data_IF_086321353671
#
_entry.id   IF_086321353671
#
_cell.length_a   1.000
_cell.length_b   1.000
_cell.length_c   1.000
_cell.angle_alpha   90.00
_cell.angle_beta   90.00
_cell.angle_gamma   90.00
#
_symmetry.space_group_name_H-M   'P 1'
#
loop_
_entity.id
_entity.type
_entity.pdbx_description
1 polymer ?
#
# COMPACT_ATOMS: atom_id res chain seq x y z
N UNK A 1 43.91 27.09 -25.84
CA UNK A 1 42.46 25.76 -26.18
C UNK A 1 41.58 26.25 -24.92
N UNK A 2 40.51 27.09 -25.18
CA UNK A 2 39.56 27.50 -23.85
C UNK A 2 38.58 26.41 -23.41
N UNK A 3 39.11 26.35 -22.08
CA UNK A 3 38.03 25.33 -21.41
C UNK A 3 37.20 26.26 -21.22
N UNK A 4 35.69 25.36 -22.21
CA UNK A 4 34.51 26.24 -21.96
C UNK A 4 33.81 25.39 -20.93
N UNK A 5 33.78 26.05 -19.74
CA UNK A 5 32.89 25.55 -18.82
C UNK A 5 31.50 25.05 -19.51
N UNK A 6 30.87 23.95 -19.26
CA UNK A 6 29.80 23.79 -19.93
C UNK A 6 28.35 24.06 -18.32
N UNK A 7 27.58 25.03 -18.59
CA UNK A 7 26.95 26.35 -18.26
C UNK A 7 25.98 25.50 -18.50
N UNK A 8 25.45 24.95 -18.82
CA UNK A 8 24.37 24.44 -19.69
C UNK A 8 23.44 23.17 -18.74
N UNK A 9 22.10 23.57 -18.04
CA UNK A 9 21.56 22.49 -17.12
C UNK A 9 20.63 21.95 -18.54
N UNK A 10 20.89 20.62 -18.61
CA UNK A 10 19.81 20.10 -19.70
C UNK A 10 18.56 19.16 -19.03
N UNK A 11 17.73 19.20 -19.39
CA UNK A 11 16.24 18.93 -19.07
C UNK A 11 15.97 18.10 -19.99
N UNK A 12 15.36 17.07 -18.93
CA UNK A 12 15.28 15.69 -19.60
C UNK A 12 13.04 15.93 -18.85
N UNK A 13 12.38 16.30 -19.99
CA UNK A 13 11.11 16.40 -19.39
C UNK A 13 10.61 17.78 -18.48
N UNK A 14 9.82 17.34 -18.19
CA UNK A 14 9.57 17.84 -16.66
C UNK A 14 9.49 17.16 -15.50
N UNK A 15 10.59 15.78 -15.72
CA UNK A 15 10.81 14.87 -14.57
C UNK A 15 11.90 15.50 -13.98
N UNK A 16 13.24 15.69 -14.64
CA UNK A 16 14.88 15.91 -14.16
C UNK A 16 15.48 16.78 -14.92
N UNK A 17 16.40 17.13 -14.63
CA UNK A 17 17.21 18.04 -14.62
C UNK A 17 18.50 17.56 -14.33
N UNK A 18 19.66 17.70 -15.48
CA UNK A 18 21.43 17.21 -15.17
C UNK A 18 21.81 18.32 -14.97
N UNK A 19 22.72 18.60 -13.78
CA UNK A 19 23.23 19.46 -13.14
C UNK A 19 24.85 19.29 -13.88
N UNK A 20 25.44 20.81 -13.97
CA UNK A 20 26.70 21.41 -15.16
C UNK A 20 27.74 20.19 -14.40
N UNK A 21 27.37 19.37 -12.90
CA UNK A 21 28.58 18.31 -12.88
C UNK A 21 28.13 16.87 -13.51
N UNK A 22 27.02 16.80 -14.20
CA UNK A 22 26.21 15.85 -14.66
C UNK A 22 25.29 14.58 -14.09
N UNK A 23 25.37 15.37 -12.58
CA UNK A 23 24.46 14.60 -12.03
C UNK A 23 23.17 15.01 -11.97
N UNK A 24 21.86 14.08 -11.93
CA UNK A 24 20.53 14.17 -11.88
C UNK A 24 19.79 14.62 -11.04
N UNK A 25 18.93 15.75 -10.90
CA UNK A 25 17.88 15.97 -9.98
C UNK A 25 16.66 16.09 -10.22
N UNK A 26 15.58 15.28 -9.96
CA UNK A 26 14.38 15.43 -9.74
C UNK A 26 13.88 17.07 -9.52
N UNK A 27 12.75 17.58 -10.62
CA UNK A 27 12.44 18.17 -10.35
C UNK A 27 11.37 18.71 -9.52
N UNK A 28 10.85 19.69 -8.87
CA UNK A 28 9.63 19.68 -7.76
C UNK A 28 8.71 19.13 -7.87
N UNK A 29 8.19 18.35 -7.41
CA UNK A 29 6.72 17.43 -7.32
C UNK A 29 6.92 16.66 -7.75
N UNK A 30 8.02 16.03 -8.20
CA UNK A 30 8.27 14.45 -8.42
C UNK A 30 8.78 13.41 -7.94
N UNK A 31 9.42 14.10 -6.71
CA UNK A 31 9.46 13.07 -5.74
C UNK A 31 10.16 13.90 -4.40
N UNK A 32 10.01 13.44 -3.32
CA UNK A 32 10.37 14.69 -2.20
C UNK A 32 11.73 14.01 -1.61
N UNK A 33 12.71 13.06 -2.62
CA UNK A 33 14.14 12.91 -2.43
C UNK A 33 14.39 13.80 -3.97
N UNK A 34 14.96 15.03 -4.16
CA UNK A 34 15.71 15.57 -5.47
C UNK A 34 16.72 14.97 -5.79
N UNK A 35 17.43 14.21 -5.18
CA UNK A 35 18.69 13.18 -5.00
C UNK A 35 18.24 11.76 -5.41
N UNK A 36 16.68 11.29 -5.80
CA UNK A 36 16.57 9.70 -5.87
C UNK A 36 17.11 9.01 -6.41
N UNK A 37 17.66 9.69 -7.75
CA UNK A 37 18.35 9.05 -8.91
C UNK A 37 20.01 8.68 -8.07
N UNK A 38 20.36 9.33 -7.41
CA UNK A 38 21.90 9.07 -7.08
C UNK A 38 21.85 7.91 -5.81
N UNK A 39 21.06 7.88 -5.37
CA UNK A 39 20.79 6.77 -4.51
C UNK A 39 20.61 5.56 -4.73
N UNK A 40 21.26 4.24 -3.76
CA UNK A 40 20.83 2.83 -4.09
C UNK A 40 19.32 2.41 -3.49
N UNK A 41 18.90 0.80 -3.73
CA UNK A 41 17.31 0.37 -3.35
C UNK A 41 17.89 1.03 -1.84
N UNK A 42 18.68 0.24 -1.04
CA UNK A 42 18.99 0.70 0.53
C UNK A 42 18.86 1.75 1.01
N UNK A 43 19.26 3.43 0.46
CA UNK A 43 19.19 4.69 0.66
C UNK A 43 17.87 5.01 0.61
N UNK A 44 17.25 4.58 -0.72
CA UNK A 44 15.61 4.88 -0.88
C UNK A 44 15.24 4.09 0.22
N UNK A 45 15.15 2.85 0.95
CA UNK A 45 14.64 2.31 1.88
C UNK A 45 14.78 2.50 3.56
N UNK A 46 15.68 3.15 3.73
CA UNK A 46 16.12 4.04 4.68
C UNK A 46 15.65 5.24 4.95
N UNK A 47 15.35 6.48 3.99
CA UNK A 47 15.33 7.46 3.89
C UNK A 47 13.76 7.55 4.11
N UNK A 48 12.63 6.37 3.62
CA UNK A 48 11.52 6.86 3.79
C UNK A 48 11.06 5.80 5.19
N UNK A 49 12.08 4.90 5.83
CA UNK A 49 11.87 4.65 7.36
C UNK A 49 12.14 5.64 7.58
N UNK A 50 12.88 6.34 7.85
CA UNK A 50 13.60 7.69 8.79
C UNK A 50 12.08 8.43 8.79
N UNK A 51 11.82 8.85 7.06
CA UNK A 51 10.85 10.20 7.16
C UNK A 51 9.41 9.83 7.63
N UNK A 52 8.85 8.35 7.33
CA UNK A 52 7.91 8.23 8.18
C UNK A 52 8.06 7.91 9.59
N UNK A 53 8.95 7.48 10.32
CA UNK A 53 9.09 7.58 11.70
C UNK A 53 9.25 9.44 12.16
N UNK A 54 9.50 9.82 11.74
CA UNK A 54 9.55 11.58 11.75
C UNK A 54 7.84 11.86 11.89
N UNK A 55 7.42 11.63 10.86
CA UNK A 55 6.11 11.99 10.54
C UNK A 55 4.70 11.02 11.47
N UNK A 56 5.69 9.95 12.04
CA UNK A 56 4.37 9.73 13.37
C UNK A 56 4.74 10.26 14.65
N UNK A 57 6.26 10.43 14.62
CA UNK A 57 6.49 11.22 16.14
C UNK A 57 5.67 12.67 16.33
N UNK A 58 5.70 13.35 14.82
CA UNK A 58 4.71 14.66 14.46
C UNK A 58 3.36 14.65 15.42
N UNK A 59 2.83 13.79 14.70
CA UNK A 59 0.92 12.84 14.89
C UNK A 59 1.11 12.55 16.88
N UNK A 60 2.03 11.74 17.06
CA UNK A 60 1.93 11.36 18.21
C UNK A 60 1.83 12.86 19.37
N UNK A 61 3.02 13.29 18.83
CA UNK A 61 3.28 14.84 19.58
C UNK A 61 2.16 16.13 19.48
N UNK A 62 1.15 15.97 18.46
CA UNK A 62 -0.07 16.42 17.86
C UNK A 62 -0.88 15.37 19.27
N UNK A 63 -1.28 14.13 19.19
CA UNK A 63 -2.32 13.91 20.29
C UNK A 63 -2.00 14.35 21.81
N UNK A 64 -0.49 14.44 22.04
CA UNK A 64 -0.12 14.49 23.32
C UNK A 64 -0.65 16.51 23.64
N UNK A 65 -0.63 17.16 22.95
CA UNK A 65 -1.28 18.41 22.86
C UNK A 65 -2.63 18.88 23.20
N UNK A 66 -2.58 19.68 24.58
CA UNK A 66 -3.80 19.58 24.71
C UNK A 66 -4.38 20.37 23.82
N UNK A 67 -3.89 21.50 23.23
CA UNK A 67 -4.81 22.41 22.05
C UNK A 67 -5.12 21.68 21.06
N UNK A 68 -4.74 21.03 20.60
CA UNK A 68 -4.48 19.86 19.34
C UNK A 68 -6.06 19.68 19.35
N UNK A 69 -6.69 19.62 18.09
CA UNK A 69 -8.60 19.21 18.11
C UNK A 69 -8.50 17.86 18.31
N UNK A 70 -7.42 17.04 17.87
CA UNK A 70 -7.83 15.47 17.55
C UNK A 70 -7.40 15.25 19.12
N UNK A 71 -6.50 15.79 20.00
CA UNK A 71 -6.19 15.32 21.69
C UNK A 71 -7.61 15.54 22.42
N UNK A 72 -8.42 16.61 22.06
CA UNK A 72 -9.77 17.23 22.32
C UNK A 72 -10.93 15.99 22.30
N UNK A 73 -10.83 15.58 20.76
CA UNK A 73 -11.89 14.62 20.63
C UNK A 73 -11.46 13.23 21.42
N UNK A 74 -10.61 13.09 21.59
CA UNK A 74 -9.78 11.81 22.25
C UNK A 74 -10.48 11.84 23.73
N UNK A 75 -9.89 12.92 24.28
CA UNK A 75 -10.46 13.46 25.74
C UNK A 75 -11.57 13.37 25.93
N UNK A 76 -12.56 14.01 24.79
CA UNK A 76 -14.05 13.68 25.20
C UNK A 76 -14.71 12.04 25.23
N UNK A 77 -14.43 11.32 24.10
CA UNK A 77 -14.40 10.05 23.99
C UNK A 77 -13.75 9.16 25.46
N UNK A 78 -12.99 9.34 25.99
CA UNK A 78 -12.49 8.62 27.46
C UNK A 78 -13.10 9.32 28.45
N UNK A 79 -13.80 10.34 28.43
CA UNK A 79 -14.70 10.93 29.39
C UNK A 79 -16.11 10.38 29.73
N UNK A 80 -16.46 10.52 28.04
CA UNK A 80 -18.00 9.40 27.83
C UNK A 80 -17.74 8.10 28.55
N UNK A 81 -16.56 7.21 28.16
CA UNK A 81 -16.57 6.44 28.78
C UNK A 81 -16.37 6.06 30.15
N UNK A 82 -15.40 7.07 30.78
CA UNK A 82 -15.55 6.57 32.21
C UNK A 82 -16.46 7.10 33.17
N UNK A 83 -17.96 7.51 32.33
CA UNK A 83 -19.21 8.11 33.30
C UNK A 83 -19.87 6.29 32.83
N UNK A 84 -19.75 5.38 32.24
CA UNK A 84 -20.41 4.13 31.90
C UNK A 84 -19.31 2.84 32.33
N UNK A 85 -19.80 2.49 33.69
CA UNK A 85 -18.87 1.50 34.53
C UNK A 85 -18.58 0.26 33.89
N UNK A 86 -19.47 -0.14 32.60
CA UNK A 86 -18.87 -1.58 32.16
C UNK A 86 -18.01 -1.06 30.40
N UNK A 87 -18.32 0.41 30.37
CA UNK A 87 -16.93 0.94 29.01
C UNK A 87 -15.94 0.56 29.02
N UNK A 88 -15.16 0.09 28.39
CA UNK A 88 -13.71 -0.72 28.20
C UNK A 88 -13.11 0.28 27.55
N UNK A 89 -13.51 1.46 26.75
CA UNK A 89 -12.64 2.14 25.86
C UNK A 89 -11.75 3.14 26.48
N UNK A 90 -11.71 3.42 27.80
CA UNK A 90 -10.91 4.22 28.58
C UNK A 90 -10.05 3.31 28.88
N UNK A 91 -10.23 2.25 28.98
CA UNK A 91 -9.36 1.42 29.74
C UNK A 91 -8.19 0.39 28.84
N UNK A 92 -8.60 1.00 27.36
CA UNK A 92 -7.46 0.78 26.34
C UNK A 92 -5.56 1.30 26.40
N UNK A 93 -5.13 0.41 26.27
CA UNK A 93 -3.50 0.15 26.49
C UNK A 93 -3.04 1.61 25.89
N UNK A 94 -3.64 1.90 24.76
CA UNK A 94 -3.01 2.44 23.52
C UNK A 94 -2.96 4.13 24.44
N UNK A 95 -3.95 4.29 25.62
CA UNK A 95 -4.24 5.81 26.17
C UNK A 95 -3.05 5.56 27.53
N UNK A 96 -2.09 4.13 27.76
CA UNK A 96 -1.56 4.46 28.54
C UNK A 96 -0.25 6.03 27.61
N UNK A 97 1.21 6.62 28.67
CA UNK A 97 1.77 7.06 28.15
C UNK A 97 2.44 6.62 27.55
N UNK A 98 3.22 6.52 26.35
CA UNK A 98 3.93 6.33 24.88
C UNK A 98 3.22 4.69 24.49
N UNK A 99 2.25 4.72 24.82
CA UNK A 99 1.61 2.96 24.34
C UNK A 99 1.23 3.09 22.90
N UNK A 100 0.91 4.16 22.08
CA UNK A 100 0.56 4.39 21.02
C UNK A 100 2.03 4.26 20.43
N UNK A 101 2.92 5.35 20.67
CA UNK A 101 4.30 5.35 20.39
C UNK A 101 5.11 4.01 19.66
N UNK A 102 4.78 2.79 21.15
CA UNK A 102 5.20 2.11 20.93
C UNK A 102 4.67 0.96 19.84
N UNK A 103 3.30 0.55 20.12
CA UNK A 103 2.71 0.39 19.26
C UNK A 103 2.47 0.55 17.88
N UNK A 104 3.11 1.81 17.15
CA UNK A 104 3.38 2.61 15.71
C UNK A 104 4.71 1.82 15.61
N UNK A 105 5.83 2.22 16.22
CA UNK A 105 7.68 1.69 16.29
C UNK A 105 7.40 -0.14 15.97
N UNK A 106 6.64 -0.72 17.27
CA UNK A 106 6.79 -2.15 16.88
C UNK A 106 5.55 -2.92 15.28
N UNK A 107 4.81 -2.11 14.72
CA UNK A 107 4.20 -2.54 13.51
C UNK A 107 4.91 -1.80 12.26
N UNK A 108 5.87 -0.42 12.81
CA UNK A 108 6.09 -0.10 11.74
C UNK A 108 7.72 -0.80 11.28
N UNK A 109 8.39 -1.12 12.17
CA UNK A 109 9.48 -1.68 12.09
C UNK A 109 9.34 -3.20 11.76
N UNK A 110 7.95 -3.97 12.11
CA UNK A 110 7.82 -5.42 11.40
C UNK A 110 7.57 -5.58 10.13
N UNK A 111 6.83 -4.29 9.55
CA UNK A 111 6.54 -3.84 8.46
C UNK A 111 7.83 -3.63 7.37
N UNK A 112 8.58 -3.03 7.50
CA UNK A 112 9.71 -1.93 6.91
C UNK A 112 10.58 -2.93 6.97
N UNK A 113 10.90 -4.13 8.42
CA UNK A 113 12.00 -5.16 7.79
C UNK A 113 11.25 -6.41 7.03
N UNK A 114 10.18 -6.17 6.76
CA UNK A 114 9.58 -7.17 5.68
C UNK A 114 10.96 -7.83 4.30
N UNK A 115 11.00 -8.85 3.51
CA UNK A 115 12.32 -9.06 2.74
C UNK A 115 11.62 -8.47 1.13
N UNK A 116 10.12 -8.28 1.34
CA UNK A 116 9.15 -7.92 -0.28
C UNK A 116 9.67 -6.51 -0.53
N UNK A 117 10.38 -5.55 0.35
CA UNK A 117 10.87 -4.42 0.15
C UNK A 117 12.18 -4.07 -0.41
N UNK A 118 13.05 -5.70 -0.77
CA UNK A 118 13.92 -5.80 -0.90
C UNK A 118 14.05 -6.76 -2.37
N UNK A 119 12.80 -7.10 -2.59
CA UNK A 119 12.28 -8.38 -3.70
C UNK A 119 13.34 -7.57 -5.14
N UNK A 120 13.87 -8.84 -5.32
CA UNK A 120 14.84 -8.59 -7.09
C UNK A 120 14.14 -7.67 -7.72
N UNK A 121 12.59 -8.22 -8.07
CA UNK A 121 11.92 -7.02 -9.14
C UNK A 121 12.40 -5.86 -8.93
N UNK A 122 11.89 -4.89 -7.91
CA UNK A 122 11.98 -3.51 -7.48
C UNK A 122 13.26 -3.71 -7.52
N UNK A 123 13.94 -3.89 -7.07
CA UNK A 123 15.80 -3.24 -7.35
C UNK A 123 16.44 -3.42 -8.40
N UNK A 124 15.87 -4.15 -9.61
CA UNK A 124 16.51 -4.43 -11.22
C UNK A 124 15.54 -3.64 -11.53
N UNK A 125 14.21 -3.31 -11.06
CA UNK A 125 13.80 -2.05 -11.64
C UNK A 125 14.48 -0.96 -11.43
N UNK A 126 14.40 -0.27 -10.45
CA UNK A 126 15.50 0.46 -9.92
C UNK A 126 16.58 1.09 -10.34
N UNK A 127 17.78 0.09 -10.35
CA UNK A 127 18.66 0.14 -11.23
C UNK A 127 18.25 0.36 -13.04
N UNK A 128 17.25 0.45 -13.36
CA UNK A 128 16.79 0.46 -14.62
C UNK A 128 16.77 -0.60 -15.36
N UNK A 129 17.34 -1.45 -15.24
CA UNK A 129 17.91 -2.73 -16.02
C UNK A 129 16.15 -3.67 -16.17
N UNK A 130 15.84 -3.15 -17.74
CA UNK A 130 14.84 -3.42 -18.50
C UNK A 130 15.05 -2.40 -19.34
N UNK A 131 13.79 -3.61 -20.42
CA UNK A 131 13.85 -2.68 -21.79
C UNK A 131 11.82 -2.41 -21.68
N UNK A 132 11.41 -1.73 -23.03
CA UNK A 132 10.43 -1.33 -23.36
C UNK A 132 9.25 -2.28 -23.55
N UNK A 133 9.61 -3.65 -23.35
CA UNK A 133 8.92 -4.74 -23.61
C UNK A 133 8.50 -5.47 -21.91
N UNK A 134 9.72 -5.57 -21.11
CA UNK A 134 9.39 -5.48 -20.19
C UNK A 134 8.53 -4.45 -19.47
N UNK A 135 8.98 -3.56 -19.57
CA UNK A 135 8.09 -2.29 -19.10
C UNK A 135 6.52 -2.53 -19.37
N UNK A 136 6.22 -2.60 -20.48
CA UNK A 136 5.02 -3.22 -21.05
C UNK A 136 4.47 -4.16 -19.99
N UNK A 137 5.14 -4.78 -20.05
CA UNK A 137 4.57 -6.55 -19.43
C UNK A 137 4.11 -5.90 -17.78
N UNK A 138 5.16 -5.98 -17.22
CA UNK A 138 4.81 -5.16 -16.06
C UNK A 138 3.79 -4.10 -15.83
N UNK A 139 3.83 -3.44 -16.61
CA UNK A 139 2.43 -2.32 -16.56
C UNK A 139 0.88 -3.14 -16.93
N UNK A 140 0.96 -3.95 -17.56
CA UNK A 140 -0.15 -4.63 -17.99
C UNK A 140 -0.71 -5.67 -16.71
N UNK A 141 0.08 -6.31 -16.43
CA UNK A 141 -0.52 -7.04 -15.01
C UNK A 141 0.11 -6.51 -13.83
N UNK A 142 0.50 -5.32 -13.68
CA UNK A 142 0.51 -4.37 -12.24
C UNK A 142 -1.18 -3.80 -12.17
N UNK A 143 -1.19 -3.18 -13.45
CA UNK A 143 -2.34 -2.41 -13.26
C UNK A 143 -3.56 -3.98 -12.78
N UNK A 144 -3.53 -5.31 -13.14
CA UNK A 144 -4.53 -5.50 -12.31
C UNK A 144 -4.64 -5.33 -10.51
N UNK A 145 -3.48 -5.15 -10.17
CA UNK A 145 -3.32 -4.90 -8.68
C UNK A 145 -4.44 -3.68 -8.82
N UNK A 146 -3.63 -2.47 -9.03
CA UNK A 146 -4.85 -1.41 -9.08
C UNK A 146 -6.13 -1.06 -9.31
N UNK A 147 -6.61 -2.33 -10.42
CA UNK A 147 -7.94 -2.20 -10.44
C UNK A 147 -8.78 -2.88 -9.00
N UNK A 148 -8.18 -3.71 -8.04
CA UNK A 148 -8.93 -4.34 -7.17
C UNK A 148 -8.35 -3.85 -5.79
N UNK A 149 -7.41 -2.91 -5.56
CA UNK A 149 -6.79 -2.17 -4.21
C UNK A 149 -8.31 -1.23 -3.67
N UNK A 150 -9.07 -0.80 -4.39
CA UNK A 150 -9.95 0.04 -3.75
C UNK A 150 -11.46 -0.38 -3.30
N UNK A 151 -11.76 -1.80 -3.93
CA UNK A 151 -12.66 -3.05 -3.70
C UNK A 151 -11.80 -3.48 -2.43
N UNK A 152 -10.84 -3.69 -1.98
CA UNK A 152 -10.34 -4.31 -0.57
C UNK A 152 -10.53 -3.38 0.73
N UNK A 153 -10.82 -2.35 0.35
CA UNK A 153 -10.80 -0.90 1.20
C UNK A 153 -12.75 -0.84 1.40
N UNK A 154 -13.37 -0.84 0.43
CA UNK A 154 -14.00 -0.92 0.38
C UNK A 154 -15.04 -2.17 1.27
N UNK A 155 -14.46 -3.20 0.95
CA UNK A 155 -14.85 -4.29 1.75
C UNK A 155 -14.43 -4.09 3.52
N UNK A 156 -13.84 -3.94 3.36
CA UNK A 156 -12.70 -3.36 5.06
C UNK A 156 -13.99 -2.97 5.69
N UNK A 157 -14.75 -1.40 4.88
CA UNK A 157 -15.43 -0.56 5.15
C UNK A 157 -16.82 -1.16 5.76
N UNK A 158 -17.48 -1.88 5.41
CA UNK A 158 -18.33 -3.06 5.77
C UNK A 158 -18.34 -3.91 6.57
N UNK A 159 -17.30 -4.05 7.39
CA UNK A 159 -16.87 -5.15 8.76
C UNK A 159 -17.50 -3.80 9.79
N UNK A 160 -17.31 -2.94 9.57
CA UNK A 160 -17.94 -1.74 10.75
C UNK A 160 -18.68 -1.48 10.31
N UNK A 161 -20.23 -1.86 11.34
CA UNK A 161 -21.45 -1.40 11.65
C UNK A 161 -21.71 -0.97 13.22
N UNK A 162 -23.25 -0.21 13.09
CA UNK A 162 -23.48 -0.40 14.65
C UNK A 162 -24.00 -1.54 15.16
N UNK A 163 -24.14 -2.75 14.63
CA UNK A 163 -24.86 -4.35 14.78
C UNK A 163 -23.43 -4.95 15.07
N UNK A 164 -22.08 -4.44 15.55
CA UNK A 164 -21.00 -5.19 15.69
C UNK A 164 -20.55 -5.14 16.85
N UNK A 165 -20.38 -6.28 17.20
CA UNK A 165 -20.32 -6.25 19.33
C UNK A 165 -18.59 -5.68 19.65
N UNK A 166 -19.08 -4.94 20.63
CA UNK A 166 -17.84 -3.93 21.18
C UNK A 166 -17.77 -3.72 22.47
N UNK A 167 -16.93 -3.54 23.55
CA UNK A 167 -16.73 -3.72 24.59
C UNK A 167 -17.00 -1.70 25.28
N UNK A 168 -17.62 -1.15 23.79
CA UNK A 168 -17.79 0.12 24.26
C UNK A 168 -18.59 0.89 24.62
N UNK A 169 -20.13 0.32 24.85
CA UNK A 169 -21.42 0.74 25.31
C UNK A 169 -21.76 1.48 24.46
N UNK A 170 -21.97 3.02 24.53
CA UNK A 170 -22.59 4.01 23.84
C UNK A 170 -21.80 4.34 22.61
N UNK A 171 -20.41 4.09 23.08
CA UNK A 171 -19.05 4.41 21.92
C UNK A 171 -18.96 3.85 21.06
N UNK A 172 -19.33 2.76 21.05
CA UNK A 172 -19.69 1.53 19.78
C UNK A 172 -19.93 1.99 18.54
N UNK A 173 -20.82 2.41 18.44
CA UNK A 173 -21.24 3.41 16.72
C UNK A 173 -20.18 4.33 16.55
N UNK A 174 -19.82 5.24 17.44
CA UNK A 174 -18.87 6.25 17.32
C UNK A 174 -17.51 5.85 16.50
N UNK A 175 -17.24 4.78 17.53
CA UNK A 175 -15.59 4.09 17.29
C UNK A 175 -15.78 3.81 15.84
N UNK A 176 -16.77 2.75 15.48
CA UNK A 176 -17.08 2.24 14.41
C UNK A 176 -17.11 3.25 13.49
N UNK A 177 -17.89 4.80 13.76
CA UNK A 177 -18.03 5.06 12.44
C UNK A 177 -16.61 6.45 12.66
N UNK A 178 -15.70 6.10 13.09
CA UNK A 178 -14.15 7.06 13.15
C UNK A 178 -13.54 5.94 11.98
N UNK A 179 -13.60 4.50 12.25
CA UNK A 179 -12.98 3.20 11.10
C UNK A 179 -13.52 3.51 9.70
N UNK A 180 -15.06 3.81 9.77
CA UNK A 180 -15.70 4.52 8.53
C UNK A 180 -15.52 5.53 7.77
N UNK A 181 -14.62 6.58 8.26
CA UNK A 181 -15.00 7.77 7.59
C UNK A 181 -13.20 7.74 7.47
N UNK A 182 -12.19 7.10 8.39
CA UNK A 182 -11.16 6.87 7.60
C UNK A 182 -11.14 6.58 6.37
N UNK A 183 -11.62 5.02 6.45
CA UNK A 183 -11.61 4.26 5.35
C UNK A 183 -12.41 4.55 4.22
N UNK A 184 -13.20 5.75 4.32
CA UNK A 184 -14.18 6.42 3.48
C UNK A 184 -13.48 7.30 2.69
N UNK A 185 -12.26 7.90 3.36
CA UNK A 185 -11.48 8.75 2.86
C UNK A 185 -10.25 7.67 1.75
N UNK A 186 -9.99 6.70 2.42
CA UNK A 186 -9.18 6.21 1.38
C UNK A 186 -9.82 5.46 -0.34
N UNK A 187 -10.86 4.99 0.21
CA UNK A 187 -12.16 4.85 -0.83
C UNK A 187 -12.07 5.82 -1.90
N UNK A 188 -12.74 7.21 -1.03
CA UNK A 188 -12.59 8.45 -1.91
C UNK A 188 -11.55 8.48 -2.90
N UNK A 189 -10.23 8.64 -2.14
CA UNK A 189 -8.93 9.06 -3.29
C UNK A 189 -8.68 8.06 -3.89
N UNK A 190 -8.71 6.79 -3.53
CA UNK A 190 -8.85 5.42 -4.86
C UNK A 190 -9.97 6.29 -6.42
N UNK A 191 -10.99 6.50 -5.85
CA UNK A 191 -12.38 6.77 -6.82
C UNK A 191 -11.88 8.20 -6.93
N UNK A 192 -10.91 8.89 -7.04
CA UNK A 192 -10.61 10.59 -7.57
C UNK A 192 -12.25 11.48 -7.28
N UNK A 193 -12.82 11.14 -6.08
CA UNK A 193 -13.70 12.03 -5.11
C UNK A 193 -13.14 13.05 -3.92
N UNK A 194 -13.68 13.64 -3.91
CA UNK A 194 -13.39 14.81 -2.31
C UNK A 194 -14.61 14.49 -1.85
N UNK A 195 -13.80 14.75 -0.35
CA UNK A 195 -14.93 15.32 0.41
C UNK A 195 -15.60 16.78 -0.10
N UNK A 196 -16.57 16.53 -1.05
CA UNK A 196 -17.57 17.95 -1.69
C UNK A 196 -18.19 18.73 0.09
N UNK A 197 -18.20 19.47 -0.50
CA UNK A 197 -19.23 20.28 0.91
C UNK A 197 -20.59 20.27 -0.32
N UNK A 198 -21.36 20.77 0.80
CA UNK A 198 -22.74 20.70 0.11
C UNK A 198 -22.97 21.67 -0.81
N UNK A 199 -22.03 22.67 -1.43
CA UNK A 199 -21.95 23.36 -2.59
C UNK A 199 -21.13 23.33 -3.41
N UNK A 200 -20.83 22.16 -3.55
CA UNK A 200 -19.88 21.86 -4.28
C UNK A 200 -20.46 20.35 -4.88
N UNK A 201 -21.31 20.00 -5.18
CA UNK A 201 -21.95 18.03 -5.55
C UNK A 201 -21.77 18.44 -7.07
N UNK A 202 -20.81 17.21 -7.16
CA UNK A 202 -20.16 17.29 -8.83
C UNK A 202 -21.42 17.18 -9.87
N UNK A 203 -21.41 18.23 -10.94
CA UNK A 203 -22.45 17.43 -11.98
C UNK A 203 -21.78 16.40 -12.38
N UNK A 204 -23.10 15.59 -13.24
CA UNK A 204 -23.29 14.09 -13.55
C UNK A 204 -21.97 13.73 -14.51
N UNK A 205 -21.25 15.23 -15.07
CA UNK A 205 -19.54 14.92 -16.28
C UNK A 205 -18.72 14.79 -15.41
N UNK A 206 -18.92 15.83 -13.87
CA UNK A 206 -17.85 15.43 -13.15
C UNK A 206 -17.73 14.10 -12.33
N UNK A 207 -18.83 13.60 -12.44
CA UNK A 207 -18.77 11.84 -11.45
C UNK A 207 -18.37 11.56 -12.53
N UNK A 208 -18.68 10.98 -13.84
CA UNK A 208 -17.73 10.38 -14.77
C UNK A 208 -16.94 10.75 -15.40
N UNK A 209 -16.33 11.47 -15.28
CA UNK A 209 -15.08 12.17 -15.18
C UNK A 209 -13.67 12.19 -14.06
N UNK A 210 -14.25 11.78 -13.28
CA UNK A 210 -13.15 11.93 -12.01
C UNK A 210 -12.21 11.03 -12.25
N UNK A 211 -10.64 11.27 -12.03
CA UNK A 211 -9.03 11.03 -12.16
C UNK A 211 -9.07 10.00 -10.43
N UNK A 212 -9.42 8.67 -11.31
CA UNK A 212 -9.38 7.74 -10.83
C UNK A 212 -8.26 6.92 -10.39
N UNK A 213 -7.55 6.38 -9.61
CA UNK A 213 -6.62 5.62 -9.40
C UNK A 213 -5.76 5.01 -11.06
N UNK A 214 -7.03 4.58 -11.50
CA UNK A 214 -6.90 3.78 -12.80
C UNK A 214 -6.92 4.70 -13.75
N UNK A 215 -7.82 5.86 -13.44
CA UNK A 215 -7.46 6.83 -15.43
C UNK A 215 -5.73 7.32 -14.88
N UNK A 216 -5.48 7.40 -13.64
CA UNK A 216 -4.25 7.62 -13.35
C UNK A 216 -3.30 6.64 -13.84
N UNK A 217 -3.29 5.56 -13.72
CA UNK A 217 -2.78 4.47 -14.23
C UNK A 217 -2.72 3.78 -15.51
N UNK A 218 -3.89 4.69 -16.26
CA UNK A 218 -3.95 4.62 -17.66
C UNK A 218 -3.00 5.47 -18.63
N UNK A 219 -2.51 7.11 -17.85
CA UNK A 219 -1.91 7.52 -17.99
C UNK A 219 -0.10 7.00 -18.50
N UNK A 220 0.00 6.07 -17.76
CA UNK A 220 1.25 5.43 -17.89
C UNK A 220 1.00 4.55 -19.61
N UNK A 221 0.01 4.07 -19.91
CA UNK A 221 -0.18 3.38 -20.78
C UNK A 221 -0.51 4.78 -21.99
N UNK A 222 -0.44 5.74 -22.17
CA UNK A 222 0.13 6.50 -23.06
C UNK A 222 1.00 6.42 -23.13
N UNK A 223 1.81 6.99 -22.27
CA UNK A 223 3.21 7.12 -22.64
C UNK A 223 4.41 6.39 -22.79
N UNK A 224 3.69 4.70 -22.64
CA UNK A 224 4.26 3.36 -23.33
C UNK A 224 3.43 2.90 -24.50
N UNK A 225 2.74 3.93 -25.14
CA UNK A 225 1.67 3.80 -26.25
C UNK A 225 0.80 2.32 -26.80
N UNK A 226 0.36 2.20 -25.47
CA UNK A 226 -0.53 1.05 -25.38
C UNK A 226 -1.74 1.06 -25.42
N UNK A 227 -2.85 0.59 -26.78
CA UNK A 227 -3.95 1.02 -27.24
C UNK A 227 -4.85 0.59 -26.05
N UNK A 228 -6.06 1.31 -25.65
CA UNK A 228 -7.10 0.61 -24.78
C UNK A 228 -7.54 -0.31 -24.72
N UNK A 229 -7.89 -0.79 -25.89
CA UNK A 229 -8.22 -2.49 -26.01
C UNK A 229 -7.52 -3.19 -25.84
N UNK A 230 -6.04 -3.18 -25.20
CA UNK A 230 -4.56 -4.07 -25.20
C UNK A 230 -4.76 -4.16 -23.74
N UNK A 231 -5.06 -2.59 -22.63
CA UNK A 231 -4.66 -2.47 -21.27
C UNK A 231 -5.33 -3.63 -20.47
N UNK A 232 -6.25 -4.38 -20.64
CA UNK A 232 -6.62 -4.88 -19.78
C UNK A 232 -6.51 -6.77 -19.89
N UNK A 233 -5.80 -7.21 -19.49
CA UNK A 233 -5.24 -8.28 -19.60
C UNK A 233 -5.71 -9.25 -18.65
N UNK A 234 -5.67 -10.43 -18.84
CA UNK A 234 -6.22 -11.73 -17.62
C UNK A 234 -4.69 -11.64 -16.54
N UNK A 235 -5.29 -11.56 -15.36
CA UNK A 235 -3.99 -11.83 -14.62
C UNK A 235 -3.46 -13.30 -14.58
N UNK A 236 -1.62 -12.91 -13.99
CA UNK A 236 -1.16 -14.40 -13.98
C UNK A 236 -1.56 -14.89 -12.31
N UNK A 237 -1.26 -15.89 -12.21
CA UNK A 237 -1.29 -16.54 -10.84
C UNK A 237 -0.98 -16.24 -9.92
N UNK A 238 0.39 -15.19 -9.68
CA UNK A 238 0.15 -14.58 -8.46
C UNK A 238 -0.24 -13.35 -8.59
N UNK A 239 -0.35 -12.61 -9.26
CA UNK A 239 -1.24 -11.29 -9.51
C UNK A 239 -2.91 -11.73 -8.83
N UNK A 240 -3.32 -12.95 -8.95
CA UNK A 240 -4.52 -13.18 -8.88
C UNK A 240 -4.49 -13.90 -7.28
N UNK A 241 -3.70 -14.43 -7.00
CA UNK A 241 -3.54 -14.65 -5.64
C UNK A 241 -3.51 -13.59 -4.72
N UNK A 242 -2.49 -12.74 -4.89
CA UNK A 242 -2.25 -11.37 -4.09
C UNK A 242 -3.81 -10.39 -3.99
N UNK A 243 -4.64 -10.36 -5.53
CA UNK A 243 -6.00 -9.88 -4.97
C UNK A 243 -6.54 -10.35 -4.58
N UNK A 244 -6.63 -11.77 -4.68
CA UNK A 244 -7.91 -12.96 -3.54
C UNK A 244 -7.72 -12.94 -2.32
N UNK A 245 -5.95 -13.11 -1.83
CA UNK A 245 -5.71 -12.54 -0.11
C UNK A 245 -5.96 -11.60 0.37
N UNK A 246 -6.03 -10.21 -0.12
CA UNK A 246 -6.03 -9.05 0.05
C UNK A 246 -7.94 -8.88 0.22
N UNK A 247 -9.22 -8.96 -0.82
CA UNK A 247 -10.11 -9.67 -0.77
C UNK A 247 -10.44 -10.75 0.59
N UNK A 248 -9.88 -11.26 0.70
CA UNK A 248 -10.07 -12.43 1.91
C UNK A 248 -9.99 -11.71 3.12
N UNK A 249 -9.19 -11.12 3.48
CA UNK A 249 -8.60 -10.69 4.77
C UNK A 249 -9.37 -8.92 4.80
N UNK A 250 -9.55 -8.80 4.25
CA UNK A 250 -10.51 -7.56 3.78
C UNK A 250 -11.76 -7.80 4.16
N UNK A 251 -12.35 -8.82 3.80
CA UNK A 251 -13.57 -8.93 3.96
C UNK A 251 -14.48 -9.67 4.42
N UNK A 252 -13.68 -11.24 4.31
CA UNK A 252 -14.25 -12.00 4.46
C UNK A 252 -14.70 -12.57 6.16
N UNK A 253 -15.79 -13.21 6.25
CA UNK A 253 -16.44 -12.99 7.96
C UNK A 253 -15.17 -14.08 8.89
N UNK A 254 -14.63 -14.68 8.22
CA UNK A 254 -13.48 -15.97 8.79
C UNK A 254 -12.53 -15.17 9.40
N UNK A 255 -12.05 -13.59 9.16
CA UNK A 255 -11.06 -13.12 9.52
C UNK A 255 -11.81 -11.84 10.84
N UNK A 256 -11.21 -11.41 11.64
CA UNK A 256 -11.61 -10.27 12.57
C UNK A 256 -11.76 -8.86 11.84
N UNK A 257 -12.25 -8.16 12.55
CA UNK A 257 -12.04 -6.93 12.26
C UNK A 257 -10.79 -6.34 12.62
N UNK A 258 -9.81 -6.36 13.23
CA UNK A 258 -8.64 -6.44 13.50
C UNK A 258 -7.61 -6.30 12.36
N UNK A 259 -7.89 -7.45 11.63
CA UNK A 259 -7.22 -8.15 10.76
C UNK A 259 -7.80 -7.88 9.19
N UNK A 260 -9.00 -7.38 9.33
CA UNK A 260 -9.00 -6.45 8.08
C UNK A 260 -9.00 -5.29 8.13
N UNK A 261 -8.46 -4.37 8.79
CA UNK A 261 -8.15 -2.92 8.98
C UNK A 261 -6.48 -3.39 9.29
N UNK A 262 -6.24 -4.09 9.40
CA UNK A 262 -4.44 -4.17 9.22
C UNK A 262 -4.28 -4.64 7.74
N UNK A 263 -5.46 -5.05 7.01
CA UNK A 263 -5.06 -5.62 5.75
C UNK A 263 -4.81 -4.37 4.73
N UNK A 264 -5.64 -3.47 4.75
CA UNK A 264 -6.27 -2.42 4.36
C UNK A 264 -5.05 -0.78 4.33
N UNK A 265 -4.25 -0.94 6.07
CA UNK A 265 -3.51 -0.06 6.36
C UNK A 265 -1.94 -0.72 6.50
N UNK A 266 -1.83 -1.34 7.04
CA UNK A 266 -0.18 -2.04 7.42
C UNK A 266 -0.11 -2.68 6.17
N UNK A 267 -0.99 -3.65 5.65
CA UNK A 267 -0.55 -4.55 4.43
C UNK A 267 -0.45 -3.86 3.26
N UNK A 268 -1.25 -2.87 3.14
CA UNK A 268 -1.78 -2.28 1.35
C UNK A 268 -1.00 -1.10 1.33
N UNK A 269 -1.65 -0.42 2.08
CA UNK A 269 -1.01 1.33 2.11
C UNK A 269 0.91 1.67 2.68
N UNK A 270 0.64 0.91 3.89
CA UNK A 270 2.17 1.43 4.22
C UNK A 270 3.26 1.79 3.64
N UNK A 271 3.76 0.26 2.96
CA UNK A 271 5.22 -0.05 2.23
C UNK A 271 5.09 0.54 0.47
N UNK A 272 3.64 1.70 0.53
CA UNK A 272 3.23 1.91 -1.19
C UNK A 272 4.77 2.85 -1.54
N UNK A 273 5.10 4.00 -0.69
CA UNK A 273 6.16 5.08 -0.77
C UNK A 273 7.22 4.79 -1.47
N UNK A 274 7.50 3.55 -0.75
CA UNK A 274 8.93 3.18 -0.73
C UNK A 274 8.62 2.03 -1.88
N UNK A 275 8.26 1.30 -2.27
CA UNK A 275 8.37 0.56 -3.67
C UNK A 275 8.04 1.63 -4.54
N UNK A 276 6.84 2.18 -4.62
CA UNK A 276 6.62 3.30 -5.69
C UNK A 276 7.87 4.10 -5.88
N UNK A 277 8.46 4.81 -5.07
CA UNK A 277 9.90 5.30 -5.02
C UNK A 277 10.72 4.47 -6.20
N UNK A 278 11.34 3.21 -5.75
CA UNK A 278 11.68 2.59 -6.49
C UNK A 278 11.14 2.02 -7.89
N UNK A 279 10.23 2.38 -8.16
CA UNK A 279 9.59 1.74 -9.51
C UNK A 279 9.61 3.20 -10.34
N UNK A 280 9.10 4.20 -9.60
CA UNK A 280 9.26 5.60 -10.18
C UNK A 280 10.85 5.85 -10.83
N UNK A 281 11.82 5.75 -9.50
CA UNK A 281 13.42 6.37 -9.91
C UNK A 281 13.48 5.48 -11.32
N UNK A 282 13.23 3.96 -11.42
CA UNK A 282 13.69 3.39 -12.18
C UNK A 282 13.05 3.31 -13.69
N UNK A 283 11.60 3.91 -14.01
CA UNK A 283 11.24 4.29 -15.35
C UNK A 283 11.50 5.77 -15.46
N UNK A 284 12.45 6.44 -14.58
CA UNK A 284 12.78 7.77 -15.09
C UNK A 284 14.25 7.41 -15.14
N UNK A 285 14.86 6.32 -15.13
CA UNK A 285 16.63 6.12 -15.16
C UNK A 285 16.29 5.18 -16.73
N UNK A 286 15.38 4.76 -16.67
CA UNK A 286 15.25 4.17 -18.35
C UNK A 286 14.97 4.94 -19.55
N UNK A 287 13.75 5.90 -18.88
CA UNK A 287 12.90 6.75 -19.89
C UNK A 287 14.65 7.77 -20.09
N UNK A 288 15.02 8.30 -19.45
CA UNK A 288 16.90 9.21 -19.45
C UNK A 288 17.31 8.31 -20.32
N UNK A 289 18.04 7.33 -20.33
CA UNK A 289 18.73 6.84 -21.08
C UNK A 289 18.48 5.97 -22.47
N UNK A 290 17.11 5.81 -22.47
CA UNK A 290 16.47 5.68 -23.80
C UNK A 290 16.03 6.65 -24.63
N UNK A 291 15.48 7.87 -23.88
CA UNK A 291 15.20 8.96 -24.63
C UNK A 291 13.73 8.72 -25.26
N UNK A 292 13.18 8.33 -24.62
CA UNK A 292 11.56 7.56 -24.56
C UNK A 292 11.03 9.02 -22.99
N UNK A 293 10.53 9.96 -23.78
CA UNK A 293 9.43 11.42 -23.31
C UNK A 293 8.67 11.12 -22.34
N UNK A 294 8.55 10.04 -21.46
CA UNK A 294 8.20 10.21 -20.21
C UNK A 294 7.84 11.49 -19.87
N UNK A 295 6.98 11.71 -18.78
CA UNK A 295 6.84 12.71 -18.16
C UNK A 295 5.88 12.72 -16.83
N UNK A 296 5.54 14.22 -16.09
CA UNK A 296 4.98 13.76 -14.72
C UNK A 296 3.26 13.02 -15.59
N UNK A 297 2.67 13.89 -16.08
CA UNK A 297 1.52 13.31 -16.62
C UNK A 297 1.63 11.46 -16.83
N UNK A 298 2.75 11.06 -17.31
CA UNK A 298 2.22 9.69 -17.90
C UNK A 298 2.99 8.62 -16.52
N UNK A 299 3.63 9.22 -15.22
CA UNK A 299 3.89 8.88 -13.94
C UNK A 299 2.76 9.51 -12.99
N UNK A 300 2.05 9.80 -13.43
CA UNK A 300 1.29 11.11 -12.13
C UNK A 300 0.59 10.16 -10.89
N UNK A 301 0.34 8.50 -11.33
CA UNK A 301 0.00 7.35 -9.85
C UNK A 301 0.93 7.39 -9.38
N UNK A 302 2.21 6.94 -10.02
CA UNK A 302 3.63 6.65 -8.71
C UNK A 302 3.84 8.24 -7.79
N UNK A 303 4.16 9.33 -8.89
CA UNK A 303 3.63 10.69 -8.30
C UNK A 303 3.05 10.67 -6.87
N UNK A 304 2.09 10.69 -6.86
CA UNK A 304 0.88 11.14 -6.30
C UNK A 304 0.60 10.25 -5.20
N UNK A 305 1.28 8.50 -5.09
CA UNK A 305 1.10 7.51 -3.87
C UNK A 305 2.25 8.00 -3.28
N UNK A 306 3.50 8.27 -3.84
CA UNK A 306 4.66 8.73 -3.14
C UNK A 306 4.56 10.45 -2.32
N UNK A 307 3.32 10.87 -2.78
CA UNK A 307 3.31 12.38 -1.77
C UNK A 307 2.46 12.30 -0.53
N UNK A 308 1.34 11.36 -1.29
CA UNK A 308 0.22 11.32 -0.16
C UNK A 308 0.20 10.13 0.58
N UNK A 309 0.62 9.10 0.85
CA UNK A 309 0.44 7.55 1.33
C UNK A 309 0.52 7.45 2.81
N UNK A 310 1.54 8.48 3.59
CA UNK A 310 1.37 8.48 4.93
C UNK A 310 0.50 8.71 5.71
N UNK A 311 -0.32 9.83 5.49
CA UNK A 311 -1.24 10.32 6.37
C UNK A 311 -2.52 9.43 6.29
N UNK A 312 -2.84 8.21 5.65
CA UNK A 312 -3.58 7.28 5.07
C UNK A 312 -3.40 6.07 6.13
N UNK A 313 -1.49 5.22 6.16
CA UNK A 313 -1.41 4.77 7.03
C UNK A 313 -1.10 5.14 8.65
N UNK A 314 -1.36 6.30 8.84
CA UNK A 314 -1.02 7.22 10.12
C UNK A 314 -2.19 7.03 10.31
N UNK A 315 -3.61 7.45 10.14
CA UNK A 315 -5.06 7.46 10.14
C UNK A 315 -5.68 5.97 10.56
N UNK A 316 -5.50 4.95 9.48
CA UNK A 316 -5.67 3.92 9.32
C UNK A 316 -4.78 3.19 10.96
N UNK A 317 -3.74 3.26 11.47
CA UNK A 317 -3.09 2.48 12.66
C UNK A 317 -3.53 3.57 13.95
N UNK A 318 -4.01 5.06 13.68
CA UNK A 318 -4.59 5.50 14.48
C UNK A 318 -5.79 4.44 14.68
N UNK A 319 -6.52 4.86 13.88
CA UNK A 319 -7.78 3.92 14.18
C UNK A 319 -7.78 2.36 14.46
N UNK A 320 -6.86 1.78 14.20
CA UNK A 320 -6.75 0.44 14.71
C UNK A 320 -6.34 0.14 15.86
N UNK A 321 -5.79 1.07 16.44
CA UNK A 321 -5.80 0.44 17.86
C UNK A 321 -6.77 0.98 18.59
N UNK A 322 -7.87 1.50 18.59
CA UNK A 322 -8.94 1.32 19.04
C UNK A 322 -10.10 -0.10 19.19
N UNK A 323 -9.00 -1.25 18.56
CA UNK A 323 -9.68 -2.51 18.51
C UNK A 323 -8.54 -3.16 18.76
N UNK A 324 -7.50 -2.56 19.63
CA UNK A 324 -6.31 -3.52 20.22
C UNK A 324 -7.05 -3.64 21.47
N UNK A 325 -7.79 -4.84 21.57
CA UNK A 325 -8.66 -4.89 22.75
C UNK A 325 -8.33 -6.43 23.92
N UNK A 326 -7.31 -6.93 23.27
CA UNK A 326 -6.56 -8.12 24.32
C UNK A 326 -5.40 -8.34 23.55
N UNK A 327 -4.43 -8.98 24.41
CA UNK A 327 -2.86 -9.28 24.32
C UNK A 327 -2.89 -10.22 23.24
N UNK A 328 -3.19 -10.67 22.57
CA UNK A 328 -3.01 -10.80 20.97
C UNK A 328 -3.45 -10.15 19.76
N UNK A 329 -4.43 -9.31 20.53
CA UNK A 329 -4.26 -8.14 18.94
C UNK A 329 -3.39 -7.75 18.46
N UNK A 330 -2.27 -7.26 18.70
CA UNK A 330 -0.95 -7.20 17.87
C UNK A 330 -0.76 -8.25 17.29
N UNK A 331 -0.74 -9.73 17.66
CA UNK A 331 -0.02 -11.09 17.03
C UNK A 331 -0.93 -10.88 16.10
N UNK A 332 -2.46 -10.89 16.07
CA UNK A 332 -3.74 -10.95 15.40
C UNK A 332 -3.12 -9.70 13.52
N UNK A 333 -2.48 -9.05 13.96
CA UNK A 333 -2.22 -7.31 13.24
C UNK A 333 -1.20 -7.88 12.08
N UNK A 334 -0.20 -8.37 12.92
CA UNK A 334 1.22 -8.20 12.01
C UNK A 334 0.78 -10.16 11.20
N UNK A 335 0.20 -11.31 12.00
CA UNK A 335 -0.47 -12.33 11.18
C UNK A 335 -0.75 -11.51 9.87
N UNK A 336 -1.97 -10.96 9.93
CA UNK A 336 -2.84 -11.14 8.62
C UNK A 336 -1.86 -9.81 7.81
N UNK A 337 -0.93 -8.62 8.72
CA UNK A 337 0.45 -7.92 7.84
C UNK A 337 1.01 -9.21 7.02
N UNK A 338 1.39 -10.05 7.55
CA UNK A 338 2.00 -11.23 7.13
C UNK A 338 1.59 -11.92 5.64
N UNK A 339 0.15 -11.96 6.38
CA UNK A 339 -0.84 -12.67 4.36
C UNK A 339 -0.31 -11.71 3.49
N UNK A 340 -0.66 -10.75 3.69
CA UNK A 340 -0.72 -9.70 2.59
C UNK A 340 0.50 -9.89 2.11
N UNK A 341 2.05 -9.17 2.61
CA UNK A 341 3.04 -9.38 2.66
C UNK A 341 3.79 -10.68 1.77
N UNK A 342 3.38 -11.84 1.85
CA UNK A 342 3.91 -13.24 1.71
C UNK A 342 2.92 -13.27 0.09
N UNK A 343 1.73 -12.41 -0.06
CA UNK A 343 1.13 -12.35 -0.60
C UNK A 343 1.77 -11.90 -1.92
N UNK A 344 2.12 -10.80 -1.41
CA UNK A 344 2.83 -9.07 -2.68
C UNK A 344 4.22 -9.95 -2.83
N UNK A 345 5.00 -10.58 -1.87
CA UNK A 345 6.32 -11.28 -2.35
C UNK A 345 5.89 -12.31 -3.70
N UNK A 346 5.40 -13.17 -3.09
CA UNK A 346 4.90 -14.37 -4.21
C UNK A 346 4.04 -13.63 -5.53
N UNK A 347 3.57 -12.77 -5.60
CA UNK A 347 3.36 -11.87 -6.83
C UNK A 347 4.23 -11.14 -7.79
N UNK A 348 4.94 -10.55 -6.69
CA UNK A 348 6.35 -9.70 -7.20
C UNK A 348 6.86 -11.08 -7.95
N UNK A 349 7.42 -12.44 -7.39
CA UNK A 349 7.98 -13.42 -7.57
C UNK A 349 7.90 -14.13 -9.27
N UNK A 350 6.45 -13.83 -9.69
CA UNK A 350 5.67 -14.38 -10.64
C UNK A 350 5.49 -13.34 -11.59
N UNK A 351 5.65 -11.87 -11.30
CA UNK A 351 5.66 -10.97 -12.23
C UNK A 351 7.41 -10.63 -12.52
N UNK A 352 8.36 -11.16 -12.00
CA UNK A 352 9.68 -11.38 -12.44
C UNK A 352 10.17 -12.32 -13.08
N UNK A 353 9.63 -14.01 -12.78
CA UNK A 353 9.62 -14.52 -14.28
C UNK A 353 8.27 -13.93 -15.15
N UNK A 354 7.85 -13.52 -15.53
CA UNK A 354 6.55 -13.01 -16.28
C UNK A 354 7.34 -12.20 -17.42
N UNK A 355 7.88 -10.55 -16.28
CA UNK A 355 8.80 -9.86 -17.50
C UNK A 355 10.23 -10.36 -17.90
N UNK A 356 10.91 -11.28 -17.05
CA UNK A 356 12.26 -11.16 -17.39
C UNK A 356 12.67 -12.63 -17.80
N UNK A 357 11.21 -13.55 -18.12
CA UNK A 357 11.85 -15.07 -18.36
C UNK A 357 12.70 -15.81 -17.21
N UNK A 358 13.09 -14.87 -15.98
CA UNK A 358 14.15 -16.04 -15.39
C UNK A 358 13.72 -16.42 -14.41
N UNK A 359 13.77 -17.17 -13.43
CA UNK A 359 13.36 -17.71 -12.42
C UNK A 359 13.80 -16.76 -10.99
N UNK A 360 12.76 -16.68 -10.16
CA UNK A 360 12.85 -15.96 -9.18
C UNK A 360 12.00 -16.91 -7.76
N UNK A 361 13.17 -17.14 -6.99
CA UNK A 361 12.19 -17.38 -5.35
C UNK A 361 11.49 -16.84 -5.22
N UNK A 362 10.42 -17.90 -4.38
CA UNK A 362 8.81 -17.68 -3.54
C UNK A 362 9.86 -17.56 -2.44
N UNK A 363 8.56 -17.03 -1.48
CA UNK A 363 8.18 -16.79 0.19
C UNK A 363 9.22 -18.09 0.95
N UNK A 364 9.10 -19.08 0.85
CA UNK A 364 9.24 -20.50 1.23
C UNK A 364 10.81 -20.77 0.71
N UNK A 365 11.87 -20.20 -0.36
CA UNK A 365 12.61 -20.30 -0.72
C UNK A 365 13.54 -18.91 -0.44
N UNK A 366 13.46 -18.06 0.42
CA UNK A 366 14.60 -17.04 0.46
C UNK A 366 14.38 -17.09 2.40
N UNK A 367 14.17 -17.90 2.78
CA UNK A 367 14.79 -18.33 4.22
C UNK A 367 14.49 -16.85 5.15
N UNK A 368 12.93 -17.13 5.25
CA UNK A 368 11.77 -16.15 5.44
C UNK A 368 12.29 -16.32 6.84
N UNK A 369 12.33 -14.99 7.91
CA UNK A 369 12.03 -14.91 9.27
C UNK A 369 11.10 -15.88 10.10
N UNK A 370 11.45 -16.41 11.30
CA UNK A 370 10.06 -16.74 12.05
C UNK A 370 8.29 -16.11 12.11
N UNK A 371 9.40 -14.53 12.65
CA UNK A 371 8.20 -13.77 12.90
C UNK A 371 7.34 -12.97 11.51
N UNK A 372 7.81 -13.30 10.46
CA UNK A 372 7.14 -13.42 9.40
C UNK A 372 6.35 -14.54 8.59
N UNK A 373 6.57 -15.81 9.39
CA UNK A 373 5.71 -16.74 9.10
C UNK A 373 4.27 -17.04 9.67
N UNK A 374 3.40 -17.78 8.70
CA UNK A 374 1.67 -17.66 8.99
C UNK A 374 1.73 -18.85 9.93
N UNK A 375 0.99 -18.27 11.50
CA UNK A 375 0.48 -19.46 12.22
C UNK A 375 -0.65 -19.42 11.77
N UNK A 376 -1.79 -18.56 11.45
CA UNK A 376 -3.08 -18.87 11.25
C UNK A 376 -3.54 -19.51 9.83
N UNK A 377 -3.86 -20.74 10.22
CA UNK A 377 -3.94 -21.46 8.68
C UNK A 377 -5.53 -21.51 8.36
N UNK A 378 -6.40 -20.29 8.83
CA UNK A 378 -7.52 -20.20 7.97
C UNK A 378 -7.42 -19.66 6.41
N UNK A 379 -6.43 -19.06 6.37
CA UNK A 379 -6.48 -18.74 4.97
C UNK A 379 -6.11 -19.88 3.97
N UNK A 380 -5.73 -20.98 4.10
CA UNK A 380 -5.43 -22.40 3.49
C UNK A 380 -7.17 -22.35 2.34
N UNK A 381 -7.96 -22.55 3.55
CA UNK A 381 -9.01 -23.35 2.97
C UNK A 381 -9.82 -21.76 2.25
N UNK A 382 -9.73 -20.86 2.84
CA UNK A 382 -10.30 -19.77 2.01
C UNK A 382 -9.79 -19.46 0.58
N UNK A 383 -8.67 -19.33 0.68
CA UNK A 383 -7.80 -19.00 -0.99
C UNK A 383 -7.67 -20.16 -1.84
N UNK A 384 -7.87 -21.40 -0.96
CA UNK A 384 -8.53 -22.64 -2.21
C UNK A 384 -9.88 -22.55 -2.78
N UNK A 385 -10.93 -22.11 -1.71
CA UNK A 385 -12.40 -22.07 -1.75
C UNK A 385 -12.38 -20.61 -3.20
N UNK A 386 -11.59 -19.60 -2.74
CA UNK A 386 -11.43 -18.62 -3.50
C UNK A 386 -11.22 -18.51 -5.35
N UNK A 387 -10.04 -19.58 -5.32
CA UNK A 387 -8.80 -19.58 -6.87
C UNK A 387 -10.59 -20.70 -7.44
N UNK A 388 -11.11 -21.65 -6.98
CA UNK A 388 -11.95 -22.64 -7.65
C UNK A 388 -13.22 -22.03 -7.99
N UNK A 389 -13.60 -20.05 -7.71
CA UNK A 389 -14.55 -19.53 -7.76
C UNK A 389 -14.05 -18.47 -9.06
N UNK A 390 -12.96 -18.36 -9.23
CA UNK A 390 -12.01 -17.64 -9.91
C UNK A 390 -12.40 -17.31 -11.85
N UNK A 391 -12.99 -16.08 -12.34
CA UNK A 391 -13.81 -16.27 -13.67
C UNK A 391 -12.76 -16.45 -15.01
N UNK A 392 -13.31 -17.80 -15.64
CA UNK A 392 -12.68 -18.36 -16.49
C UNK A 392 -11.65 -17.34 -17.18
N UNK A 393 -12.31 -15.86 -18.05
CA UNK A 393 -11.94 -15.29 -18.57
C UNK A 393 -10.44 -14.07 -17.82
N UNK A 394 -10.48 -14.19 -16.68
CA UNK A 394 -9.92 -13.57 -15.38
C UNK A 394 -8.67 -13.89 -15.09
N UNK A 395 -8.16 -14.91 -15.10
CA UNK A 395 -6.90 -15.30 -14.74
C UNK A 395 -6.32 -15.95 -16.05
N UNK A 396 -5.13 -15.99 -16.07
CA UNK A 396 -4.31 -17.48 -17.41
C UNK A 396 -4.31 -18.34 -17.04
N UNK A 397 -4.43 -19.27 -17.55
CA UNK A 397 -5.12 -20.64 -17.75
C UNK A 397 -5.69 -21.01 -16.24
N UNK A 398 -6.98 -20.48 -16.31
CA UNK A 398 -7.98 -19.91 -14.97
C UNK A 398 -8.13 -21.88 -15.17
N UNK A 399 -8.32 -22.84 -16.01
CA UNK A 399 -8.04 -24.12 -15.25
C UNK A 399 -7.28 -24.71 -14.51
N UNK A 400 -5.83 -24.35 -15.28
CA UNK A 400 -4.85 -24.73 -13.96
C UNK A 400 -4.74 -24.00 -13.05
N UNK A 401 -4.92 -22.49 -12.92
CA UNK A 401 -5.23 -22.08 -11.63
C UNK A 401 -6.10 -22.47 -10.11
N UNK A 402 -7.27 -22.67 -10.94
CA UNK A 402 -8.45 -23.37 -9.89
C UNK A 402 -8.07 -24.65 -9.08
N UNK A 403 -6.84 -25.24 -9.84
CA UNK A 403 -6.50 -26.64 -9.40
C UNK A 403 -5.65 -26.39 -8.95
N UNK A 404 -4.96 -25.24 -8.36
CA UNK A 404 -3.57 -25.51 -7.94
C UNK A 404 -4.01 -25.35 -6.19
N UNK A 405 -3.07 -25.87 -5.52
CA UNK A 405 -3.34 -26.79 -3.82
C UNK A 405 -1.90 -25.85 -3.12
N UNK A 406 -0.82 -25.02 -4.20
CA UNK A 406 0.20 -25.12 -3.12
C UNK A 406 0.03 -23.24 -2.92
N UNK A 407 0.54 -23.06 -2.04
CA UNK A 407 0.50 -21.54 -1.02
C UNK A 407 1.31 -20.82 -1.04
N UNK A 408 0.68 -19.53 -1.43
CA UNK A 408 2.25 -18.66 -1.34
C UNK A 408 2.40 -18.21 0.32
N UNK A 409 2.70 -19.06 1.05
CA UNK A 409 2.79 -19.01 2.42
C UNK A 409 3.48 -20.25 3.03
N UNK A 410 4.48 -19.44 3.83
CA UNK A 410 5.09 -19.94 4.97
C UNK A 410 4.54 -20.39 6.49
N UNK A 411 4.11 -21.14 6.36
CA UNK A 411 3.19 -21.75 7.71
C UNK A 411 4.57 -21.68 9.20
N UNK A 412 4.06 -21.34 9.98
CA UNK A 412 5.04 -21.73 11.37
C UNK A 412 4.58 -23.29 11.68
N UNK A 413 5.92 -23.85 12.27
CA UNK A 413 5.69 -25.21 12.44
C UNK A 413 4.81 -25.33 13.49
N UNK A 414 3.95 -26.63 13.28
CA UNK A 414 2.69 -27.29 14.58
C UNK A 414 3.69 -27.14 15.61
N UNK A 415 3.49 -26.26 16.61
CA UNK A 415 4.10 -26.45 18.29
C UNK A 415 3.46 -27.66 19.30
#
# INVERSE_FOLDING_TARGET
MSNQTRTDTETFTDLLRVLPDGRPRLQEGVHPLPELLELDAEGVLEAFRTSQQADFRRVIGELEDPANPLHRMFAELRDIAARDPGNRFADLEVFAPGALATLFLELHEHVMGHPVWRHPFFLRVFAGDFDAAQLRAFALQYFNQVKNTRQCVALAIGRFHGLLEMPYGVLNERVSELAQIVLAQLVADEYGVGSHSLDDYPSLHGLFSSTTHMVMYRQLFEGLAIPFGEQDVPMIHGVADNVLIQRLVAGDGRFSVQESLASVGLGMEWGVPEFFSLLLGGMIRWAWREGVPLNRHHLWVFIAHVAYDVLHAISVMLVTSFFTTDDDSVARIKGATNLLMSGRYAMMSDLYRHVFDEPCPGPAEIGLAPAYHIADRRIEAALLEARAQAGASRVADAAGYRARTDLPFVFAAEG
#
